data_IF_884773487671
#
_entry.id   IF_884773487671
#
_cell.length_a   1.000
_cell.length_b   1.000
_cell.length_c   1.000
_cell.angle_alpha   90.00
_cell.angle_beta   90.00
_cell.angle_gamma   90.00
#
_symmetry.space_group_name_H-M   'P 1'
#
loop_
_entity.id
_entity.type
_entity.pdbx_description
1 polymer ?
#
# COMPACT_ATOMS: atom_id res chain seq x y z
N UNK A 1 2.79 10.05 -16.38
CA UNK A 1 2.47 10.62 -15.19
C UNK A 1 2.73 9.79 -14.27
N UNK A 2 4.03 9.88 -13.05
CA UNK A 2 4.15 9.20 -12.22
C UNK A 2 3.57 9.42 -11.19
N UNK A 3 3.32 8.36 -10.37
CA UNK A 3 2.28 8.05 -9.06
C UNK A 3 3.82 7.73 -7.95
N UNK A 4 3.04 8.02 -6.73
CA UNK A 4 3.69 7.65 -5.32
C UNK A 4 2.44 6.70 -5.06
N UNK A 5 2.49 5.94 -4.77
CA UNK A 5 1.76 4.44 -3.85
C UNK A 5 2.10 3.87 -3.17
N UNK A 6 1.93 3.92 -1.72
CA UNK A 6 2.41 3.24 -0.71
C UNK A 6 1.69 2.51 0.19
N UNK A 7 1.79 1.03 0.34
CA UNK A 7 1.28 0.18 0.85
C UNK A 7 1.85 0.29 2.43
N UNK A 8 0.96 0.10 3.32
CA UNK A 8 1.63 -0.91 4.69
C UNK A 8 0.93 -1.97 5.21
N UNK A 9 1.79 -2.75 6.01
CA UNK A 9 1.58 -3.61 6.40
C UNK A 9 0.94 -3.45 7.98
N UNK A 10 -0.27 -3.94 8.29
CA UNK A 10 -0.86 -4.21 9.08
C UNK A 10 -0.10 -4.53 10.04
N UNK A 11 0.16 -5.92 10.14
CA UNK A 11 0.79 -6.54 11.45
C UNK A 11 2.29 -6.26 11.88
N UNK A 12 2.59 -6.12 10.99
CA UNK A 12 4.22 -6.19 10.64
C UNK A 12 5.01 -4.57 10.76
N UNK A 13 3.95 -3.60 10.84
CA UNK A 13 4.64 -2.38 11.20
C UNK A 13 5.20 -1.36 9.24
N UNK A 14 5.23 -2.09 8.30
CA UNK A 14 6.37 -2.19 7.38
C UNK A 14 5.74 -1.65 6.63
N UNK A 15 6.06 -0.44 5.99
CA UNK A 15 5.93 0.48 4.53
C UNK A 15 6.51 0.26 3.36
N UNK A 16 5.75 -0.45 2.21
CA UNK A 16 6.28 -0.35 0.65
C UNK A 16 5.81 0.87 -0.05
N UNK A 17 7.01 1.65 -0.71
CA UNK A 17 6.51 2.18 -1.35
C UNK A 17 6.89 1.99 -2.79
N UNK A 18 6.38 2.71 -3.65
CA UNK A 18 6.77 2.43 -5.64
C UNK A 18 6.57 3.60 -6.08
N UNK A 19 7.23 4.11 -7.12
CA UNK A 19 6.83 4.69 -8.07
C UNK A 19 6.66 4.25 -9.25
N UNK A 20 5.41 4.53 -9.69
CA UNK A 20 4.95 3.58 -11.22
C UNK A 20 4.66 4.91 -11.78
N UNK A 21 4.67 4.31 -12.96
CA UNK A 21 3.72 4.91 -14.34
C UNK A 21 2.43 4.61 -14.80
N UNK A 22 1.37 5.82 -14.49
CA UNK A 22 0.38 5.02 -15.30
C UNK A 22 -0.23 6.39 -15.93
N UNK A 23 -1.58 6.19 -16.28
CA UNK A 23 -2.19 7.26 -16.73
C UNK A 23 -3.60 7.67 -15.73
N UNK A 24 -3.73 6.43 -14.67
CA UNK A 24 -4.89 7.22 -13.79
C UNK A 24 -4.59 6.67 -12.32
N UNK A 25 -4.97 6.79 -11.27
CA UNK A 25 -4.69 6.83 -9.71
C UNK A 25 -4.95 5.05 -9.68
N UNK A 26 -6.30 4.80 -10.12
CA UNK A 26 -6.38 2.92 -9.74
C UNK A 26 -5.51 1.81 -10.69
N UNK A 27 -5.16 2.41 -11.68
CA UNK A 27 -4.07 1.76 -12.82
C UNK A 27 -2.94 1.58 -12.33
N UNK A 28 -2.02 2.99 -11.30
CA UNK A 28 -1.17 3.03 -10.61
C UNK A 28 -1.39 2.35 -9.34
N UNK A 29 -2.35 1.81 -8.28
CA UNK A 29 -2.78 0.69 -7.34
C UNK A 29 -2.39 -0.65 -7.96
N UNK A 30 -3.26 -1.22 -8.84
CA UNK A 30 -2.75 -2.41 -9.66
C UNK A 30 -1.56 -2.91 -9.64
N UNK A 31 -0.56 -1.87 -10.51
CA UNK A 31 0.73 -1.72 -10.45
C UNK A 31 1.53 -1.66 -9.72
N UNK A 32 1.03 -0.83 -8.63
CA UNK A 32 2.15 -1.12 -7.50
C UNK A 32 1.68 -2.00 -6.70
N UNK A 33 0.71 -3.13 -6.42
CA UNK A 33 0.35 -4.03 -5.65
C UNK A 33 0.90 -5.25 -6.14
N UNK A 34 0.98 -5.27 -7.91
CA UNK A 34 1.79 -6.31 -8.44
C UNK A 34 3.00 -6.72 -8.42
N UNK A 35 3.78 -5.14 -8.21
CA UNK A 35 5.15 -4.93 -7.46
C UNK A 35 5.26 -4.77 -6.01
N UNK A 36 4.50 -5.11 -5.37
CA UNK A 36 4.31 -5.63 -3.97
C UNK A 36 4.63 -6.83 -3.92
N UNK A 37 3.35 -7.73 -3.95
CA UNK A 37 3.56 -8.89 -4.04
C UNK A 37 4.76 -9.69 -4.98
N UNK A 38 5.32 -8.80 -5.58
CA UNK A 38 6.87 -9.79 -6.56
C UNK A 38 7.95 -9.59 -5.12
N UNK A 39 7.67 -8.18 -4.39
CA UNK A 39 8.69 -7.94 -3.25
C UNK A 39 8.38 -8.57 -2.06
N UNK A 40 7.16 -8.72 -1.81
CA UNK A 40 7.18 -9.93 -0.31
C UNK A 40 5.78 -11.13 -1.03
N UNK A 41 6.36 -11.79 -1.56
CA UNK A 41 5.84 -12.71 -2.01
C UNK A 41 4.60 -13.22 -0.65
N UNK A 42 3.42 -13.24 -0.39
CA UNK A 42 2.56 -14.22 0.35
C UNK A 42 3.11 -15.89 0.77
N UNK A 43 3.90 -15.96 2.10
CA UNK A 43 3.92 -16.86 2.50
C UNK A 43 3.25 -18.27 2.24
N UNK A 44 3.84 -19.21 1.11
CA UNK A 44 2.82 -19.84 0.47
C UNK A 44 2.95 -21.19 1.78
N UNK A 45 2.70 -21.09 3.12
CA UNK A 45 2.75 -21.92 4.10
C UNK A 45 1.97 -23.18 3.43
N UNK A 46 1.93 -24.13 3.39
CA UNK A 46 0.62 -25.39 2.84
C UNK A 46 -0.33 -24.71 4.23
N UNK A 47 -1.47 -24.38 3.66
CA UNK A 47 -2.30 -24.03 4.11
C UNK A 47 -3.12 -25.43 4.50
N UNK A 48 -3.57 -25.97 5.59
CA UNK A 48 -4.08 -27.15 5.95
C UNK A 48 -5.71 -27.23 4.75
N UNK A 49 -6.56 -28.03 4.54
CA UNK A 49 -7.94 -27.52 4.41
C UNK A 49 -8.48 -26.76 4.80
N UNK A 50 -9.11 -25.33 4.46
CA UNK A 50 -9.54 -24.85 5.29
C UNK A 50 -11.13 -24.90 4.88
N UNK A 51 -12.09 -25.47 5.84
CA UNK A 51 -13.38 -25.23 5.77
C UNK A 51 -14.01 -24.28 4.81
N UNK A 52 -15.32 -24.42 4.32
CA UNK A 52 -15.96 -23.27 3.89
C UNK A 52 -16.74 -21.95 4.53
N UNK A 53 -16.31 -22.41 5.86
CA UNK A 53 -16.75 -21.26 7.21
C UNK A 53 -15.19 -20.37 6.94
N UNK A 54 -14.29 -21.30 7.05
CA UNK A 54 -12.94 -20.68 7.26
C UNK A 54 -12.56 -19.85 5.87
N UNK A 55 -13.33 -20.49 4.87
CA UNK A 55 -12.73 -19.83 3.39
C UNK A 55 -13.71 -18.17 3.32
N UNK A 56 -15.00 -18.33 4.07
CA UNK A 56 -15.94 -17.03 3.67
C UNK A 56 -15.15 -16.61 4.96
N UNK A 57 -14.79 -16.40 6.09
CA UNK A 57 -14.27 -15.90 6.92
C UNK A 57 -12.95 -15.26 6.73
N UNK A 58 -12.16 -16.04 6.01
CA UNK A 58 -10.92 -15.65 5.49
C UNK A 58 -11.55 -14.15 4.29
N UNK A 59 -11.15 -13.06 5.16
CA UNK A 59 -11.24 -11.72 4.37
C UNK A 59 -10.04 -12.45 2.92
N UNK A 60 -9.89 -11.63 2.12
CA UNK A 60 -8.94 -12.10 0.49
C UNK A 60 -7.79 -11.17 1.25
N UNK A 61 -6.76 -12.28 2.39
CA UNK A 61 -5.98 -11.47 3.17
C UNK A 61 -4.77 -11.20 2.12
N UNK A 62 -4.76 -9.56 1.64
CA UNK A 62 -3.23 -9.87 1.01
C UNK A 62 -1.85 -10.05 1.86
N UNK A 63 -2.39 -11.06 3.10
CA UNK A 63 -0.99 -10.79 3.55
C UNK A 63 -1.00 -9.32 5.16
N UNK A 64 -2.08 -9.14 5.31
CA UNK A 64 -1.70 -8.04 5.69
C UNK A 64 -1.12 -6.43 5.43
N UNK A 65 -1.42 -6.74 3.55
CA UNK A 65 -1.27 -5.10 3.15
C UNK A 65 -2.03 -4.32 2.93
N UNK A 66 -2.27 -3.47 2.99
CA UNK A 66 -3.48 -1.94 2.71
C UNK A 66 -2.77 -1.06 2.24
N UNK A 67 -3.66 -0.28 0.77
CA UNK A 67 -3.47 1.06 0.06
C UNK A 67 -2.97 1.71 1.67
N UNK A 68 -2.32 2.52 1.50
CA UNK A 68 -2.23 3.47 2.81
C UNK A 68 -1.99 5.05 2.12
N UNK A 69 -1.68 5.10 0.88
CA UNK A 69 -1.11 6.52 0.26
C UNK A 69 -1.02 6.25 -1.28
N UNK A 70 -1.81 7.18 -1.92
CA UNK A 70 -1.61 7.56 -3.34
C UNK A 70 -1.73 8.99 -3.73
N UNK A 71 -0.95 9.44 -4.34
CA UNK A 71 -0.16 10.63 -5.05
C UNK A 71 0.63 11.03 -6.01
N UNK A 72 0.24 12.22 -6.98
CA UNK A 72 1.39 12.40 -7.87
C UNK A 72 2.18 12.55 -7.80
N UNK A 73 3.77 12.09 -8.07
CA UNK A 73 5.07 12.69 -7.58
C UNK A 73 5.17 14.06 -7.74
N UNK A 74 5.01 15.15 -8.88
CA UNK A 74 4.77 16.65 -8.73
C UNK A 74 4.18 17.16 -7.29
N UNK A 75 2.62 16.26 -6.79
CA UNK A 75 2.44 16.80 -5.50
C UNK A 75 3.09 16.28 -4.55
N UNK A 76 3.29 14.75 -4.62
CA UNK A 76 4.22 14.50 -3.20
C UNK A 76 5.17 15.20 -2.79
N UNK A 77 6.01 15.60 -3.88
CA UNK A 77 6.91 16.68 -3.48
C UNK A 77 6.89 18.32 -2.84
N UNK A 78 5.22 18.76 -3.28
CA UNK A 78 4.62 19.84 -2.54
C UNK A 78 4.31 19.24 -0.78
N UNK A 79 3.35 17.91 -0.57
CA UNK A 79 2.91 17.51 0.04
C UNK A 79 4.49 17.35 1.69
N UNK A 80 5.37 17.47 1.29
CA UNK A 80 6.73 17.45 2.36
C UNK A 80 6.98 18.98 3.09
N UNK A 81 6.10 20.00 2.16
CA UNK A 81 6.67 21.46 2.63
C UNK A 81 5.75 22.42 2.90
N UNK A 82 4.51 21.20 3.36
CA UNK A 82 3.57 21.99 3.59
C UNK A 82 2.98 21.77 5.36
N UNK A 83 4.15 21.15 6.21
CA UNK A 83 3.44 21.14 7.78
C UNK A 83 4.66 21.84 8.61
N UNK A 84 4.98 23.10 7.87
CA UNK A 84 5.56 24.27 9.12
C UNK A 84 4.37 24.04 10.47
N UNK A 85 4.73 23.84 11.52
CA UNK A 85 3.84 23.74 12.91
C UNK A 85 4.08 25.11 12.98
N UNK A 86 3.46 25.96 12.83
CA UNK A 86 3.43 27.26 13.46
C UNK A 86 2.68 27.20 14.72
N UNK A 87 3.60 27.10 15.80
CA UNK A 87 3.50 27.15 17.22
C UNK A 87 2.76 28.13 17.20
N UNK A 88 1.49 28.37 17.84
CA UNK A 88 1.23 29.76 18.29
C UNK A 88 1.83 30.57 19.87
N UNK A 89 2.55 31.61 19.41
CA UNK A 89 3.12 32.44 20.00
C UNK A 89 2.31 32.97 21.45
N UNK A 90 2.93 32.69 22.68
CA UNK A 90 2.16 33.52 24.17
C UNK A 90 1.44 33.73 23.92
#
# INVERSE_FOLDING_TARGET
MIWSVQFYHERRGLLASYRVEAALPPAAVVLGRRALFAAYPRAAAPRPPATLYQQARADRDDGGWVLYRIGSVDEAAQGLSGRGVQAPDA
#
